data_IF_746740125288
#
_entry.id   IF_746740125288
#
_cell.length_a   1.000
_cell.length_b   1.000
_cell.length_c   1.000
_cell.angle_alpha   90.00
_cell.angle_beta   90.00
_cell.angle_gamma   90.00
#
_symmetry.space_group_name_H-M   'P 1'
#
loop_
_entity.id
_entity.type
_entity.pdbx_description
1 polymer ?
#
# COMPACT_ATOMS: atom_id res chain seq x y z
N UNK A 1 15.86 -8.79 13.67
CA UNK A 1 16.96 -9.81 12.49
C UNK A 1 16.05 -9.73 11.77
N UNK A 2 15.68 -9.41 10.70
CA UNK A 2 15.30 -9.67 8.99
C UNK A 2 15.92 -11.06 8.33
N UNK A 3 14.94 -12.39 8.25
CA UNK A 3 15.45 -13.77 8.08
C UNK A 3 14.54 -13.60 6.40
N UNK A 4 15.26 -12.67 5.29
CA UNK A 4 15.44 -13.00 4.12
C UNK A 4 15.73 -14.50 4.26
N UNK A 5 14.80 -15.24 3.63
CA UNK A 5 15.08 -16.85 3.18
C UNK A 5 15.86 -16.94 2.38
N UNK A 6 17.33 -17.58 2.59
CA UNK A 6 18.25 -18.17 1.32
C UNK A 6 18.05 -18.75 0.12
N UNK A 7 17.03 -19.55 0.31
CA UNK A 7 16.01 -20.14 -0.97
C UNK A 7 15.81 -19.24 -2.24
N UNK A 8 15.64 -18.24 -2.15
CA UNK A 8 14.28 -17.15 -2.92
C UNK A 8 15.85 -16.88 -4.04
N UNK A 9 17.15 -16.94 -4.16
CA UNK A 9 17.82 -16.38 -5.34
C UNK A 9 18.80 -18.20 -6.02
N UNK A 10 17.78 -19.19 -6.12
CA UNK A 10 18.42 -20.65 -6.11
C UNK A 10 18.75 -20.57 -8.25
N UNK A 11 19.66 -20.22 -8.31
CA UNK A 11 19.68 -20.46 -10.05
C UNK A 11 19.80 -22.55 -9.82
N UNK A 12 19.18 -22.68 -11.51
CA UNK A 12 19.53 -24.21 -11.82
C UNK A 12 20.43 -24.23 -12.67
N UNK A 13 21.22 -25.38 -13.48
CA UNK A 13 22.62 -25.36 -13.84
C UNK A 13 22.71 -24.92 -14.67
N UNK A 14 21.95 -24.14 -15.53
CA UNK A 14 21.80 -23.04 -16.73
C UNK A 14 22.39 -21.61 -16.38
N UNK A 15 21.81 -21.30 -14.92
CA UNK A 15 22.11 -20.03 -14.43
C UNK A 15 20.87 -19.49 -14.57
N UNK A 16 19.54 -19.87 -14.51
CA UNK A 16 18.70 -19.07 -14.42
C UNK A 16 18.07 -19.31 -13.14
N UNK A 17 17.57 -18.31 -12.53
CA UNK A 17 16.68 -18.09 -11.54
C UNK A 17 15.60 -19.51 -11.52
N UNK A 18 15.86 -20.19 -10.65
CA UNK A 18 14.65 -21.47 -10.38
C UNK A 18 13.12 -20.77 -9.47
N UNK A 19 13.18 -19.83 -9.24
CA UNK A 19 12.13 -19.17 -8.78
C UNK A 19 12.53 -17.73 -9.56
N UNK A 20 10.89 -17.68 -10.43
CA UNK A 20 11.02 -16.22 -11.30
C UNK A 20 9.59 -15.99 -10.92
N UNK A 21 9.41 -14.45 -10.17
CA UNK A 21 8.29 -14.55 -9.51
C UNK A 21 8.76 -14.25 -7.72
N UNK A 22 8.83 -13.68 -7.50
CA UNK A 22 9.17 -12.60 -5.82
C UNK A 22 7.91 -13.21 -4.80
N UNK A 23 8.38 -13.64 -3.62
CA UNK A 23 7.54 -14.33 -2.75
C UNK A 23 6.81 -13.01 -2.01
N UNK A 24 5.44 -12.76 -2.09
CA UNK A 24 5.17 -11.37 -1.21
C UNK A 24 4.60 -12.39 0.61
N UNK A 25 5.61 -11.64 1.16
CA UNK A 25 5.78 -11.83 2.34
C UNK A 25 4.85 -10.89 3.39
N UNK A 26 4.51 -11.23 4.69
CA UNK A 26 4.31 -9.93 5.37
C UNK A 26 5.27 -8.91 5.78
N UNK A 27 5.01 -7.32 5.55
CA UNK A 27 5.70 -6.78 6.20
C UNK A 27 6.49 -6.56 7.56
N UNK A 28 7.36 -6.05 8.35
CA UNK A 28 7.09 -6.03 9.83
C UNK A 28 6.51 -6.29 10.78
N UNK A 29 5.22 -4.81 10.44
CA UNK A 29 4.12 -4.29 11.01
C UNK A 29 3.00 -5.29 11.13
N UNK A 30 2.57 -6.19 9.70
CA UNK A 30 1.82 -6.64 9.62
C UNK A 30 2.00 -8.41 10.55
N UNK A 31 3.54 -8.76 10.23
CA UNK A 31 4.10 -9.94 11.11
C UNK A 31 4.10 -10.02 12.62
N UNK A 32 4.09 -9.15 13.38
CA UNK A 32 4.08 -8.38 14.17
C UNK A 32 2.49 -8.34 14.82
N UNK A 33 1.85 -7.81 13.99
CA UNK A 33 0.70 -8.42 14.16
C UNK A 33 -0.23 -9.52 14.58
N UNK A 34 0.14 -10.22 13.61
CA UNK A 34 0.21 -12.15 13.06
C UNK A 34 0.27 -13.13 14.81
N UNK A 35 1.46 -12.02 14.95
CA UNK A 35 2.18 -12.54 16.00
C UNK A 35 1.77 -12.31 17.46
N UNK A 36 1.04 -10.89 17.70
CA UNK A 36 0.33 -10.55 19.26
C UNK A 36 -1.30 -11.05 18.84
N UNK A 37 -1.77 -11.75 17.68
CA UNK A 37 -2.98 -12.63 17.78
C UNK A 37 -2.79 -13.76 18.50
N UNK A 38 -1.48 -14.58 18.18
CA UNK A 38 -1.19 -15.87 18.29
C UNK A 38 -1.16 -15.57 19.85
N UNK A 39 -0.09 -15.22 20.66
CA UNK A 39 0.39 -14.87 21.82
C UNK A 39 -1.04 -14.96 22.28
N UNK A 40 -1.78 -13.78 22.14
CA UNK A 40 -3.27 -13.24 22.64
C UNK A 40 -3.97 -14.69 23.07
N UNK A 41 -3.87 -15.39 22.28
CA UNK A 41 -5.49 -17.00 21.71
C UNK A 41 -4.63 -17.78 22.22
N UNK A 42 -3.02 -17.92 22.96
CA UNK A 42 -2.40 -19.19 23.55
C UNK A 42 -2.08 -19.02 25.04
N UNK A 43 -2.72 -17.65 25.58
CA UNK A 43 -2.66 -17.32 26.84
C UNK A 43 -3.92 -17.31 26.76
N UNK A 44 -4.66 -18.21 28.33
CA UNK A 44 -6.01 -17.93 29.29
C UNK A 44 -6.01 -16.62 29.66
N UNK A 45 -5.22 -15.67 30.37
CA UNK A 45 -5.02 -14.63 30.98
C UNK A 45 -5.33 -13.30 29.75
N UNK A 46 -5.18 -13.43 29.01
CA UNK A 46 -4.90 -12.61 27.60
C UNK A 46 -6.02 -12.85 26.48
N UNK A 47 -6.56 -14.17 26.84
CA UNK A 47 -7.81 -14.49 25.61
C UNK A 47 -8.83 -13.20 25.52
N UNK A 48 -9.24 -12.80 26.59
CA UNK A 48 -10.42 -11.85 26.46
C UNK A 48 -9.68 -10.68 25.64
N UNK A 49 -8.37 -10.08 25.27
CA UNK A 49 -7.79 -8.90 24.40
C UNK A 49 -7.95 -9.36 23.25
N UNK A 50 -8.62 -10.67 22.74
CA UNK A 50 -9.01 -10.82 21.20
C UNK A 50 -10.28 -9.52 20.90
N UNK A 51 -10.96 -9.38 21.82
CA UNK A 51 -12.23 -8.61 21.58
C UNK A 51 -11.84 -7.42 22.22
N UNK A 52 -11.92 -5.93 21.41
CA UNK A 52 -12.55 -4.39 21.73
C UNK A 52 -13.77 -4.63 21.76
N UNK A 53 -14.45 -4.26 23.01
CA UNK A 53 -15.82 -4.52 23.11
C UNK A 53 -16.74 -5.56 22.68
N UNK A 54 -17.30 -5.49 21.51
CA UNK A 54 -18.60 -6.94 20.79
C UNK A 54 -17.63 -7.31 19.74
N UNK A 55 -16.63 -6.51 19.15
CA UNK A 55 -15.98 -6.77 18.06
C UNK A 55 -14.57 -7.31 18.30
N UNK A 56 -13.65 -8.08 17.44
CA UNK A 56 -12.26 -8.81 17.12
C UNK A 56 -11.43 -7.17 17.32
N UNK A 57 -10.38 -7.05 17.82
CA UNK A 57 -9.31 -6.40 18.28
C UNK A 57 -8.94 -6.07 16.63
N UNK A 58 -9.26 -6.57 15.20
CA UNK A 58 -8.62 -6.49 13.80
C UNK A 58 -9.50 -6.76 12.97
N UNK A 59 -9.95 -6.08 11.90
CA UNK A 59 -10.67 -6.48 11.31
C UNK A 59 -10.25 -7.58 10.12
N UNK A 60 -8.76 -7.99 10.25
CA UNK A 60 -7.86 -9.58 9.86
C UNK A 60 -8.32 -10.66 10.35
N UNK A 61 -8.68 -10.30 11.71
CA UNK A 61 -9.28 -11.25 12.08
C UNK A 61 -10.79 -12.33 11.54
N UNK A 62 -10.77 -13.62 11.51
CA UNK A 62 -12.19 -14.32 11.46
C UNK A 62 -13.29 -14.51 11.89
N UNK A 63 -14.45 -13.50 12.37
CA UNK A 63 -15.15 -13.87 13.04
C UNK A 63 -16.25 -15.10 12.63
N UNK A 64 -15.67 -16.20 11.75
CA UNK A 64 -15.91 -17.35 12.48
C UNK A 64 -15.53 -18.24 13.52
N UNK A 65 -14.32 -17.88 14.21
CA UNK A 65 -14.05 -18.08 15.17
C UNK A 65 -14.36 -17.47 16.47
N UNK A 66 -15.07 -16.37 16.16
CA UNK A 66 -15.67 -15.66 17.43
C UNK A 66 -16.39 -16.17 18.66
N UNK A 67 -17.11 -17.08 17.86
CA UNK A 67 -17.95 -17.88 18.61
C UNK A 67 -17.36 -19.32 19.64
N UNK A 68 -15.94 -19.56 19.66
CA UNK A 68 -15.01 -20.60 19.94
C UNK A 68 -13.86 -19.90 20.78
N UNK A 69 -13.61 -18.22 20.45
CA UNK A 69 -12.62 -17.81 21.03
C UNK A 69 -13.38 -16.98 22.58
N UNK A 70 -14.91 -16.41 22.44
CA UNK A 70 -15.94 -16.18 23.45
C UNK A 70 -16.20 -17.58 24.17
N UNK A 71 -15.78 -18.72 23.90
CA UNK A 71 -16.61 -20.00 24.75
C UNK A 71 -14.98 -20.22 25.56
N UNK A 72 -13.67 -19.67 24.76
CA UNK A 72 -12.41 -19.79 25.39
C UNK A 72 -12.18 -19.18 26.94
N UNK A 73 -12.68 -17.78 26.40
CA UNK A 73 -12.93 -17.03 27.37
C UNK A 73 -14.30 -17.11 28.94
N UNK A 74 -15.16 -17.51 28.25
CA UNK A 74 -15.67 -18.29 29.48
C UNK A 74 -15.53 -19.25 30.26
N UNK A 75 -14.79 -20.41 29.69
CA UNK A 75 -13.87 -21.64 30.13
C UNK A 75 -12.85 -21.23 30.48
N UNK A 76 -12.15 -20.10 31.05
CA UNK A 76 -11.09 -19.39 31.34
C UNK A 76 -10.02 -20.24 31.02
N UNK A 77 -9.81 -20.68 29.68
CA UNK A 77 -8.82 -20.98 28.93
C UNK A 77 -8.06 -20.85 27.33
N UNK A 78 -6.62 -20.87 27.08
CA UNK A 78 -6.47 -20.83 25.77
C UNK A 78 -7.30 -21.44 24.96
N UNK A 79 -7.31 -20.76 23.71
CA UNK A 79 -7.87 -21.47 22.34
C UNK A 79 -7.16 -23.06 22.39
N UNK A 80 -7.50 -23.63 22.03
CA UNK A 80 -7.05 -25.17 22.00
C UNK A 80 -6.06 -25.14 20.03
N UNK A 81 -5.27 -25.89 20.35
CA UNK A 81 -3.90 -25.77 19.49
C UNK A 81 -4.29 -25.56 18.05
N UNK A 82 -5.10 -26.51 17.93
CA UNK A 82 -5.62 -26.92 16.11
C UNK A 82 -6.54 -26.03 15.85
N UNK A 83 -6.81 -24.94 16.94
CA UNK A 83 -8.26 -23.96 16.27
C UNK A 83 -7.11 -22.92 16.18
N UNK A 84 -6.49 -22.51 17.29
CA UNK A 84 -5.22 -21.51 16.98
C UNK A 84 -4.33 -21.92 15.90
N UNK A 85 -4.15 -22.24 15.52
CA UNK A 85 -3.27 -22.67 13.80
C UNK A 85 -4.12 -22.37 13.21
N UNK A 86 -5.63 -22.71 13.09
CA UNK A 86 -6.71 -21.95 12.12
C UNK A 86 -6.71 -20.69 11.70
N UNK A 87 -6.71 -20.40 13.21
CA UNK A 87 -7.20 -18.56 13.25
C UNK A 87 -5.93 -18.05 13.28
N UNK A 88 -4.68 -18.14 13.32
CA UNK A 88 -3.14 -17.79 12.71
C UNK A 88 -3.51 -18.16 11.39
N UNK A 89 -3.68 -18.86 10.78
CA UNK A 89 -3.55 -18.96 9.29
C UNK A 89 -4.16 -17.83 8.50
N UNK A 90 -5.58 -18.14 8.85
CA UNK A 90 -6.91 -17.47 8.54
C UNK A 90 -6.22 -15.85 8.72
N UNK A 91 -5.85 -15.43 10.18
CA UNK A 91 -5.27 -14.23 9.98
C UNK A 91 -3.99 -13.59 8.69
N UNK A 92 -3.43 -14.18 8.85
CA UNK A 92 -2.10 -14.06 8.14
C UNK A 92 -2.75 -14.50 6.54
N UNK A 93 -3.31 -15.20 6.30
CA UNK A 93 -4.13 -14.84 4.90
C UNK A 93 -4.47 -13.74 4.77
N UNK A 94 -5.25 -13.10 5.71
CA UNK A 94 -5.81 -11.53 5.49
C UNK A 94 -5.21 -10.29 5.29
N UNK A 95 -4.28 -10.55 6.07
CA UNK A 95 -2.85 -9.55 6.11
C UNK A 95 -1.95 -9.75 5.05
N UNK A 96 -1.78 -10.72 4.48
CA UNK A 96 -0.94 -10.75 3.40
C UNK A 96 -2.13 -10.14 2.04
N UNK A 97 -3.32 -10.44 1.64
CA UNK A 97 -4.08 -10.34 0.81
C UNK A 97 -4.20 -8.27 1.37
N UNK A 98 -4.74 -8.10 2.46
CA UNK A 98 -4.25 -6.26 2.71
C UNK A 98 -2.83 -6.25 2.14
N UNK A 99 -1.63 -6.98 2.46
CA UNK A 99 -0.20 -6.31 1.57
C UNK A 99 -0.90 -6.27 0.07
N UNK A 100 -1.38 -7.39 -0.84
CA UNK A 100 -1.34 -7.27 -1.99
C UNK A 100 -2.20 -6.70 -2.54
N UNK A 101 -2.74 -5.82 -2.00
CA UNK A 101 -4.00 -5.10 -2.44
C UNK A 101 -3.49 -3.76 -2.31
N UNK A 102 -2.53 -3.44 -0.99
CA UNK A 102 -2.07 -2.13 -0.66
C UNK A 102 -0.82 -2.04 -2.12
N UNK A 103 0.02 -2.92 -2.42
CA UNK A 103 1.06 -3.15 -3.61
C UNK A 103 0.32 -2.42 -4.87
N UNK A 104 -0.69 -3.64 -5.20
CA UNK A 104 -1.67 -3.19 -6.38
C UNK A 104 -2.36 -1.97 -6.67
N UNK A 105 -2.80 -1.35 -5.74
CA UNK A 105 -2.99 0.04 -5.79
C UNK A 105 -2.40 0.70 -6.35
N UNK A 106 -0.90 0.73 -4.97
CA UNK A 106 -0.20 1.53 -5.51
C UNK A 106 1.12 1.60 -7.26
N UNK A 107 1.11 0.61 -7.65
CA UNK A 107 1.63 0.23 -8.82
C UNK A 107 0.89 0.75 -9.89
N UNK A 108 -0.63 0.36 -10.00
CA UNK A 108 -1.32 0.90 -10.58
C UNK A 108 -2.31 2.07 -10.60
N UNK A 109 -1.89 2.88 -9.97
CA UNK A 109 -2.08 4.30 -9.65
C UNK A 109 -0.73 5.09 -10.39
N UNK A 110 0.31 4.65 -9.88
CA UNK A 110 1.64 4.80 -10.56
C UNK A 110 1.89 4.90 -12.04
N UNK A 111 1.25 3.35 -12.18
CA UNK A 111 1.68 3.49 -13.98
C UNK A 111 0.79 4.20 -14.73
N UNK A 112 -0.61 4.57 -14.47
CA UNK A 112 -1.40 5.29 -14.71
C UNK A 112 -1.10 6.84 -14.72
N UNK A 113 -0.36 7.23 -13.74
CA UNK A 113 0.36 8.50 -13.81
C UNK A 113 1.31 8.70 -14.83
N UNK A 114 1.90 8.10 -14.54
CA UNK A 114 3.40 7.92 -15.26
C UNK A 114 2.80 8.02 -17.06
N UNK A 115 2.35 6.76 -17.16
CA UNK A 115 1.36 6.94 -18.88
C UNK A 115 0.86 8.22 -19.44
N UNK A 116 0.21 8.68 -18.55
CA UNK A 116 -0.91 9.77 -18.49
C UNK A 116 0.30 10.99 -18.56
N UNK A 117 1.26 11.58 -17.78
CA UNK A 117 2.11 12.72 -17.97
C UNK A 117 2.64 12.23 -18.91
N UNK A 118 4.20 10.73 -19.71
CA UNK A 118 4.76 10.50 -20.50
C UNK A 118 3.60 10.73 -21.89
N UNK A 119 2.55 10.78 -22.13
CA UNK A 119 1.47 11.09 -23.49
C UNK A 119 1.22 12.27 -23.67
N UNK A 120 1.17 12.71 -22.49
CA UNK A 120 0.74 14.20 -22.59
C UNK A 120 2.10 15.17 -23.20
N UNK A 121 2.83 14.66 -22.42
CA UNK A 121 4.40 14.85 -22.90
C UNK A 121 4.89 15.20 -24.82
N UNK A 122 4.44 13.91 -25.19
CA UNK A 122 4.56 13.97 -26.87
C UNK A 122 3.88 14.69 -27.22
N UNK A 123 2.92 15.61 -27.02
CA UNK A 123 2.31 16.57 -27.72
C UNK A 123 3.18 17.90 -27.94
N UNK A 124 3.84 17.80 -26.88
CA UNK A 124 4.88 19.26 -27.40
C UNK A 124 5.74 18.49 -28.17
N UNK A 125 6.79 17.61 -28.04
CA UNK A 125 7.51 16.83 -29.14
C UNK A 125 6.76 17.22 -30.57
N UNK A 126 5.68 16.77 -30.91
CA UNK A 126 4.93 16.64 -32.40
C UNK A 126 4.66 18.20 -32.83
N UNK A 127 4.85 19.58 -31.68
CA UNK A 127 4.61 20.72 -32.09
C UNK A 127 2.90 20.90 -31.96
N UNK A 128 2.33 19.52 -32.09
CA UNK A 128 0.64 20.10 -31.42
C UNK A 128 0.24 21.05 -30.43
N UNK A 129 1.07 20.91 -29.23
CA UNK A 129 0.87 21.21 -27.97
C UNK A 129 1.90 22.53 -28.04
N UNK A 130 1.74 23.81 -28.01
CA UNK A 130 3.10 24.70 -27.63
C UNK A 130 3.52 25.13 -26.24
N UNK A 131 2.50 24.74 -25.60
CA UNK A 131 2.42 24.47 -23.78
C UNK A 131 1.31 23.63 -23.13
N UNK A 132 1.87 23.19 -21.83
CA UNK A 132 0.83 22.23 -21.05
C UNK A 132 0.95 22.74 -19.70
N UNK A 133 -0.10 22.97 -19.12
CA UNK A 133 -0.73 23.35 -17.59
C UNK A 133 -0.98 22.16 -17.29
N UNK A 134 -0.08 21.27 -16.18
CA UNK A 134 -0.12 20.29 -15.43
C UNK A 134 -1.47 20.73 -14.01
N UNK A 135 -2.60 20.40 -13.71
CA UNK A 135 -3.24 20.59 -12.44
C UNK A 135 -3.65 19.62 -11.89
N UNK A 136 -2.59 19.53 -10.35
CA UNK A 136 -3.27 18.60 -9.03
C UNK A 136 -4.54 18.57 -9.06
N UNK A 137 -4.83 17.20 -9.03
CA UNK A 137 -6.25 16.89 -8.11
C UNK A 137 -6.21 15.94 -6.76
N UNK A 138 -6.90 16.38 -5.79
CA UNK A 138 -6.99 15.61 -4.30
C UNK A 138 -8.53 15.42 -4.57
N UNK A 139 -8.46 14.27 -3.50
CA UNK A 139 -9.84 14.22 -3.42
C UNK A 139 -10.82 14.86 -2.26
N UNK A 140 -9.90 15.79 -1.40
CA UNK A 140 -10.25 16.05 -0.43
C UNK A 140 -11.62 15.46 0.61
N UNK A 141 -11.49 14.07 0.58
CA UNK A 141 -12.46 13.55 1.16
C UNK A 141 -12.02 13.31 3.03
N UNK A 142 -11.19 14.04 3.96
CA UNK A 142 -9.93 13.68 4.77
C UNK A 142 -9.18 12.62 4.90
N UNK A 143 -8.57 12.20 3.92
CA UNK A 143 -7.55 10.99 3.84
C UNK A 143 -6.49 10.95 3.30
N UNK A 144 -6.84 12.71 2.48
CA UNK A 144 -5.77 12.97 1.87
C UNK A 144 -4.58 13.07 2.97
N UNK A 145 -3.45 13.50 2.48
CA UNK A 145 -2.21 14.10 3.33
C UNK A 145 -2.42 15.46 3.60
N UNK A 146 -1.66 15.88 4.18
CA UNK A 146 -1.60 17.41 4.70
C UNK A 146 -1.01 17.98 3.74
N UNK A 147 0.47 17.21 3.11
CA UNK A 147 1.32 18.40 2.60
C UNK A 147 0.53 18.18 0.83
N UNK A 148 -0.72 17.23 0.58
CA UNK A 148 -1.32 16.98 -0.63
C UNK A 148 -2.64 17.65 -1.25
N UNK A 149 -3.22 17.95 0.71
CA UNK A 149 -4.46 19.07 0.42
C UNK A 149 -4.09 20.23 -0.13
N UNK A 150 -3.09 20.92 0.09
CA UNK A 150 -3.03 22.45 -0.27
C UNK A 150 -2.63 22.41 -1.39
N UNK A 151 -2.03 21.09 -2.38
CA UNK A 151 -1.82 21.30 -3.94
C UNK A 151 -3.39 20.81 -4.75
N UNK A 152 -4.57 20.92 -3.91
CA UNK A 152 -5.66 20.79 -4.88
C UNK A 152 -5.74 22.12 -5.83
N UNK A 153 -6.12 21.49 -6.65
CA UNK A 153 -5.80 23.05 -7.82
C UNK A 153 -4.45 23.09 -8.40
N UNK A 154 -3.45 23.27 -7.56
CA UNK A 154 -2.25 24.10 -8.31
C UNK A 154 -2.27 23.81 -9.06
N UNK A 155 -1.02 24.68 -9.68
CA UNK A 155 -1.18 24.60 -11.34
C UNK A 155 0.64 24.51 -11.49
N UNK A 156 1.54 23.96 -12.16
CA UNK A 156 2.80 23.98 -12.88
C UNK A 156 2.63 23.82 -14.36
N UNK A 157 3.55 25.10 -14.73
CA UNK A 157 4.12 23.86 -16.54
C UNK A 157 4.23 22.91 -16.89
N UNK A 158 4.04 21.89 -17.36
CA UNK A 158 4.86 21.33 -17.96
C UNK A 158 6.40 21.10 -17.77
N UNK A 159 7.24 20.04 -17.35
CA UNK A 159 8.48 20.24 -16.80
C UNK A 159 8.95 20.49 -15.89
N UNK A 160 7.90 21.57 -15.32
CA UNK A 160 8.12 22.17 -13.62
C UNK A 160 7.33 21.33 -12.39
N UNK A 161 7.90 21.38 -11.39
CA UNK A 161 8.06 20.45 -10.08
C UNK A 161 6.73 21.38 -9.33
N UNK A 162 5.68 20.19 -8.56
CA UNK A 162 4.98 20.19 -7.46
C UNK A 162 5.97 20.15 -5.97
N UNK A 163 5.67 20.79 -5.07
CA UNK A 163 6.56 20.52 -3.80
C UNK A 163 6.46 18.92 -3.35
N UNK A 164 6.83 18.98 -3.13
CA UNK A 164 7.42 17.39 -2.41
C UNK A 164 8.07 17.50 -0.73
N UNK A 165 7.56 16.65 0.28
CA UNK A 165 8.06 16.21 1.85
C UNK A 165 9.65 15.89 1.39
N UNK A 166 10.25 15.58 0.71
CA UNK A 166 11.06 15.04 0.34
C UNK A 166 11.96 15.12 -1.23
N UNK A 167 13.13 15.42 -1.38
CA UNK A 167 13.73 15.56 -2.99
C UNK A 167 12.93 16.96 -3.90
N UNK A 168 13.02 16.94 -5.16
CA UNK A 168 13.09 18.49 -5.35
C UNK A 168 11.88 18.45 -5.87
N UNK A 169 10.82 17.60 -5.79
CA UNK A 169 9.23 17.67 -6.13
C UNK A 169 8.97 16.66 -6.83
N UNK A 170 7.74 16.72 -7.47
CA UNK A 170 7.39 16.13 -8.06
C UNK A 170 6.31 16.66 -9.15
N UNK A 171 7.06 15.71 -10.41
CA UNK A 171 5.99 16.49 -12.02
C UNK A 171 4.27 15.82 -11.82
N UNK A 172 3.92 15.44 -11.10
CA UNK A 172 2.60 15.02 -10.92
C UNK A 172 2.34 14.00 -9.99
N UNK A 173 0.80 13.11 -9.24
CA UNK A 173 0.99 12.76 -8.98
C UNK A 173 1.21 11.36 -8.48
N UNK A 174 2.09 11.01 -7.81
CA UNK A 174 3.19 9.53 -7.73
C UNK A 174 4.64 9.25 -8.52
N UNK A 175 4.71 10.90 -8.75
CA UNK A 175 5.88 10.98 -9.43
C UNK A 175 6.82 10.84 -8.36
N UNK A 176 7.76 9.81 -8.86
CA UNK A 176 8.92 9.60 -7.96
C UNK A 176 10.45 9.88 -8.49
N UNK A 177 10.09 10.19 -9.57
CA UNK A 177 11.87 10.17 -10.73
C UNK A 177 12.42 11.74 -10.07
N UNK A 178 11.72 12.66 -9.38
CA UNK A 178 12.33 13.89 -8.58
C UNK A 178 12.38 13.53 -7.12
N UNK A 179 12.79 12.50 -6.68
CA UNK A 179 13.37 12.27 -5.31
C UNK A 179 12.23 12.49 -4.51
N UNK A 180 10.71 12.21 -4.31
CA UNK A 180 9.71 11.99 -3.65
C UNK A 180 9.90 11.33 -3.06
N UNK A 181 9.49 11.33 -1.28
CA UNK A 181 9.31 9.83 -0.30
C UNK A 181 8.52 9.28 -0.49
N UNK A 182 8.66 8.26 0.19
CA UNK A 182 7.28 7.41 0.59
C UNK A 182 6.24 8.02 0.78
N UNK A 183 6.12 8.72 1.69
CA UNK A 183 5.51 9.17 2.37
C UNK A 183 4.58 10.17 1.44
N UNK A 184 5.04 10.61 0.17
CA UNK A 184 4.36 10.94 -0.80
C UNK A 184 3.89 10.54 -1.33
N UNK A 185 4.27 9.64 -1.75
CA UNK A 185 3.78 8.15 -3.21
C UNK A 185 3.13 6.71 -2.52
N UNK A 186 3.08 6.19 -1.19
CA UNK A 186 2.19 4.67 -1.06
C UNK A 186 1.17 5.46 -0.81
N UNK A 187 0.10 4.35 -1.26
CA UNK A 187 -1.58 4.68 -1.44
C UNK A 187 -2.05 6.50 -1.57
N UNK A 188 -0.60 6.97 -1.52
CA UNK A 188 -1.32 8.22 -3.00
C UNK A 188 -2.80 8.21 -3.74
N UNK A 189 -3.23 9.28 -3.89
CA UNK A 189 -4.94 8.64 -4.70
C UNK A 189 -5.44 9.91 -5.58
N UNK A 190 -3.97 10.74 -5.63
CA UNK A 190 -4.14 11.86 -6.28
C UNK A 190 -3.64 11.71 -7.70
N UNK A 191 -4.81 12.73 -8.54
CA UNK A 191 -4.62 12.85 -9.97
C UNK A 191 -4.35 13.77 -10.96
N UNK A 192 -3.78 14.09 -11.88
CA UNK A 192 -3.58 15.38 -12.38
C UNK A 192 -4.71 15.44 -13.66
N UNK A 193 -5.12 16.47 -14.16
CA UNK A 193 -5.49 17.28 -15.23
C UNK A 193 -4.37 17.67 -16.18
N UNK A 194 -4.31 17.61 -17.44
CA UNK A 194 -3.04 18.16 -18.40
C UNK A 194 -4.31 19.22 -19.29
N UNK A 195 -4.16 20.91 -19.29
CA UNK A 195 -4.79 21.52 -20.46
C UNK A 195 -3.76 22.31 -21.63
N UNK A 196 -4.13 21.08 -22.48
CA UNK A 196 -2.97 22.01 -23.81
C UNK A 196 -3.05 23.17 -24.53
N UNK A 197 -2.81 23.84 -24.87
CA UNK A 197 -2.20 25.11 -25.12
C UNK A 197 -1.81 25.11 -27.28
N UNK A 198 -2.34 25.74 -27.61
CA UNK A 198 -2.20 25.04 -29.15
C UNK A 198 -1.34 26.47 -29.71
N UNK A 199 -0.47 25.86 -30.86
CA UNK A 199 0.45 27.35 -31.19
C UNK A 199 -0.96 28.24 -31.77
N UNK A 200 -0.16 29.59 -32.20
CA UNK A 200 -1.02 30.81 -32.65
C UNK A 200 -0.49 30.24 -33.88
N UNK A 201 -0.78 30.50 -34.95
CA UNK A 201 -0.72 30.53 -36.42
C UNK A 201 -0.92 32.10 -37.22
#
# INVERSE_FOLDING_TARGET
>A
TMTFTWWVNQKDKNGNNIFQGGFLGLDGPRAAQADRVRDILSDPDRVAEYFKGNKPRYTTTDRRFDATVRRAIKEGRAVPARTLDKITAAHKARLLMGRAKTISRDNTMGALMNGQHDGFGALLDTGIASEIEVTWLTSVDGRERDSHRHLNGEKVKYGELFPSLQGEGMAHPKDASHGAGTEDLILCRCGATYRVKRPEF
#
